data_IF_570849899821
#
_entry.id   IF_570849899821
#
_cell.length_a   1.000
_cell.length_b   1.000
_cell.length_c   1.000
_cell.angle_alpha   90.00
_cell.angle_beta   90.00
_cell.angle_gamma   90.00
#
_symmetry.space_group_name_H-M   'P 1'
#
loop_
_entity.id
_entity.type
_entity.pdbx_description
1 polymer ?
#
# COMPACT_ATOMS: atom_id res chain seq x y z
N UNK A 1 -6.47 7.38 -30.16
CA UNK A 1 -7.45 8.52 -30.00
C UNK A 1 -7.86 8.41 -28.63
N UNK A 2 -8.42 7.41 -28.46
CA UNK A 2 -9.24 7.09 -27.14
C UNK A 2 -8.49 7.01 -25.76
N UNK A 3 -7.16 6.60 -26.20
CA UNK A 3 -6.53 6.37 -25.19
C UNK A 3 -6.03 7.77 -24.24
N UNK A 4 -5.70 9.17 -25.66
CA UNK A 4 -5.59 10.25 -25.25
C UNK A 4 -6.89 10.73 -24.96
N UNK A 5 -7.73 10.96 -25.65
CA UNK A 5 -9.31 11.47 -24.82
C UNK A 5 -9.61 10.69 -22.98
N UNK A 6 -9.34 9.81 -22.95
CA UNK A 6 -9.14 9.22 -21.35
C UNK A 6 -8.01 9.52 -20.11
N UNK A 7 -6.59 9.77 -20.91
CA UNK A 7 -5.82 10.39 -20.29
C UNK A 7 -5.89 11.75 -20.40
N UNK A 8 -6.59 12.59 -20.66
CA UNK A 8 -7.07 13.75 -20.57
C UNK A 8 -7.71 14.06 -19.94
N UNK A 9 -9.39 13.54 -19.54
CA UNK A 9 -10.04 13.27 -18.56
C UNK A 9 -9.20 12.78 -17.24
N UNK A 10 -8.26 11.82 -17.27
CA UNK A 10 -7.77 11.10 -16.04
C UNK A 10 -7.05 12.38 -15.70
N UNK A 11 -6.40 13.12 -16.15
CA UNK A 11 -5.35 14.38 -15.97
C UNK A 11 -6.30 15.27 -15.06
N UNK A 12 -7.41 15.82 -16.74
CA UNK A 12 -8.36 17.20 -15.49
C UNK A 12 -9.06 16.53 -14.35
N UNK A 13 -9.25 15.42 -14.16
CA UNK A 13 -9.83 14.97 -12.92
C UNK A 13 -9.06 14.73 -11.79
N UNK A 14 -7.77 14.55 -12.50
CA UNK A 14 -6.82 14.09 -10.90
C UNK A 14 -6.27 15.45 -10.44
N UNK A 15 -6.37 16.78 -11.46
CA UNK A 15 -5.98 17.98 -11.50
C UNK A 15 -7.22 18.45 -10.79
N UNK A 16 -8.41 18.30 -10.88
CA UNK A 16 -9.77 19.18 -10.11
C UNK A 16 -9.47 18.80 -8.81
N UNK A 17 -9.57 17.36 -8.71
CA UNK A 17 -9.41 16.97 -6.85
C UNK A 17 -8.30 17.54 -6.85
N UNK A 18 -6.88 17.52 -7.34
CA UNK A 18 -5.37 18.03 -6.06
C UNK A 18 -6.49 19.86 -5.82
N UNK A 19 -6.57 20.63 -7.02
CA UNK A 19 -7.23 21.96 -6.75
C UNK A 19 -8.37 22.04 -5.77
N UNK A 20 -9.12 21.24 -5.67
CA UNK A 20 -9.97 20.89 -4.35
C UNK A 20 -9.34 20.59 -2.99
N UNK A 21 -8.48 20.07 -2.66
CA UNK A 21 -7.58 19.51 -1.37
C UNK A 21 -6.90 20.67 -1.48
N UNK A 22 -5.94 21.82 -2.14
CA UNK A 22 -5.49 22.94 -2.07
C UNK A 22 -5.82 24.10 -1.42
N UNK A 23 -7.30 23.99 -1.88
CA UNK A 23 -8.11 25.00 -1.24
C UNK A 23 -8.69 24.67 0.31
N UNK A 24 -7.89 25.50 1.21
CA UNK A 24 -8.30 25.93 2.47
C UNK A 24 -9.36 25.76 2.73
N UNK A 25 -10.13 26.81 2.41
CA UNK A 25 -11.95 26.88 2.22
C UNK A 25 -12.80 25.36 2.25
N UNK A 26 -12.46 24.87 1.54
CA UNK A 26 -13.12 23.73 0.68
C UNK A 26 -13.63 22.68 2.05
N UNK A 27 -14.88 22.52 2.01
CA UNK A 27 -15.42 21.57 2.92
C UNK A 27 -15.19 19.75 2.54
N UNK A 28 -14.31 19.77 3.43
CA UNK A 28 -13.76 17.95 2.87
C UNK A 28 -14.84 16.89 3.49
N UNK A 29 -15.98 17.58 4.05
CA UNK A 29 -17.34 16.98 3.85
C UNK A 29 -18.19 16.51 2.50
N UNK A 30 -17.77 17.36 1.82
CA UNK A 30 -18.50 17.54 -0.03
C UNK A 30 -17.21 16.79 -0.81
N UNK A 31 -16.23 16.10 -0.46
CA UNK A 31 -14.96 15.59 -1.26
C UNK A 31 -15.50 14.55 -2.29
N UNK A 32 -16.20 13.62 -1.65
CA UNK A 32 -16.77 12.87 -2.78
C UNK A 32 -17.79 12.63 -3.75
N UNK A 33 -18.85 13.68 -3.35
CA UNK A 33 -19.49 14.24 -4.37
C UNK A 33 -18.86 15.36 -5.28
N UNK A 34 -17.94 16.42 -4.92
CA UNK A 34 -17.20 16.77 -5.51
C UNK A 34 -16.09 16.19 -6.61
N UNK A 35 -15.69 15.39 -6.11
CA UNK A 35 -15.06 14.47 -7.03
C UNK A 35 -15.54 13.69 -8.15
N UNK A 36 -16.84 13.18 -7.60
CA UNK A 36 -17.75 12.75 -8.75
C UNK A 36 -18.26 13.88 -9.90
N UNK A 37 -18.54 14.68 -9.24
CA UNK A 37 -18.58 15.86 -10.66
C UNK A 37 -17.92 16.05 -11.17
N UNK A 38 -16.54 17.00 -10.89
CA UNK A 38 -15.88 16.93 -11.29
C UNK A 38 -14.85 15.58 -12.72
N UNK A 39 -15.29 14.96 -11.77
CA UNK A 39 -15.46 13.51 -13.10
C UNK A 39 -16.43 13.47 -14.18
N UNK A 40 -17.64 13.66 -13.79
CA UNK A 40 -18.65 14.02 -15.03
C UNK A 40 -18.59 15.04 -16.09
N UNK A 41 -18.44 16.30 -15.42
CA UNK A 41 -17.51 17.21 -15.96
C UNK A 41 -16.65 17.49 -16.64
N UNK A 42 -15.74 17.03 -16.29
CA UNK A 42 -14.54 16.08 -17.32
C UNK A 42 -14.72 15.59 -18.49
N UNK A 43 -15.26 14.24 -17.48
CA UNK A 43 -15.87 13.72 -19.06
C UNK A 43 -16.83 14.05 -20.27
N UNK A 44 -17.83 14.77 -19.65
CA UNK A 44 -18.88 15.70 -20.69
C UNK A 44 -17.85 16.28 -21.58
N UNK A 45 -17.12 17.61 -21.21
CA UNK A 45 -16.34 18.47 -21.78
C UNK A 45 -15.28 18.10 -22.45
N UNK A 46 -14.43 17.12 -22.20
CA UNK A 46 -13.59 16.46 -23.24
C UNK A 46 -14.14 15.26 -24.30
N UNK A 47 -15.30 14.67 -24.20
CA UNK A 47 -16.19 13.99 -24.80
C UNK A 47 -16.97 15.30 -26.02
N UNK A 48 -17.38 16.74 -25.39
CA UNK A 48 -18.12 17.63 -26.59
C UNK A 48 -17.12 17.65 -27.30
N UNK A 49 -15.37 18.28 -26.38
CA UNK A 49 -14.39 18.69 -27.53
C UNK A 49 -14.13 17.72 -28.55
N UNK A 50 -13.56 16.72 -27.95
CA UNK A 50 -13.45 15.21 -29.28
C UNK A 50 -13.99 15.63 -30.60
N UNK A 51 -15.19 15.18 -30.19
CA UNK A 51 -16.70 15.20 -31.04
C UNK A 51 -17.18 16.25 -31.81
N UNK A 52 -17.51 17.67 -31.55
CA UNK A 52 -17.42 18.67 -31.55
C UNK A 52 -16.48 19.38 -32.50
N UNK A 53 -15.21 18.98 -32.42
CA UNK A 53 -13.95 19.75 -33.21
C UNK A 53 -13.93 18.93 -34.10
N UNK A 54 -13.66 19.60 -35.19
CA UNK A 54 -13.19 18.50 -36.65
C UNK A 54 -12.92 16.95 -36.78
N UNK A 55 -12.68 16.44 -35.64
CA UNK A 55 -11.86 15.52 -35.49
C UNK A 55 -12.71 13.72 -35.73
N UNK A 56 -14.04 14.20 -35.73
CA UNK A 56 -14.73 13.34 -35.36
C UNK A 56 -16.04 13.67 -36.15
N UNK A 57 -16.92 13.79 -36.84
CA UNK A 57 -17.82 14.52 -37.21
C UNK A 57 -18.93 13.18 -37.03
N UNK A 58 -19.32 12.44 -35.62
CA UNK A 58 -19.75 11.38 -35.51
C UNK A 58 -20.90 11.35 -33.95
N UNK A 59 -22.12 11.95 -34.61
CA UNK A 59 -23.14 12.63 -33.36
C UNK A 59 -23.69 11.19 -32.42
N UNK A 60 -23.57 9.97 -33.48
CA UNK A 60 -23.47 8.64 -32.81
C UNK A 60 -22.22 8.22 -31.61
N UNK A 61 -21.49 8.66 -31.04
CA UNK A 61 -20.19 8.60 -30.46
C UNK A 61 -20.55 9.06 -29.19
N UNK A 62 -20.53 10.37 -29.62
CA UNK A 62 -21.11 11.40 -28.56
C UNK A 62 -22.00 11.05 -27.93
N UNK A 63 -23.38 10.40 -28.38
CA UNK A 63 -24.14 9.83 -27.54
C UNK A 63 -24.13 8.44 -26.72
N UNK A 64 -23.38 7.59 -27.57
CA UNK A 64 -23.05 6.27 -26.89
C UNK A 64 -22.12 6.50 -25.65
N UNK A 65 -21.44 7.25 -25.44
CA UNK A 65 -20.31 8.41 -24.66
C UNK A 65 -21.16 8.38 -23.47
N UNK A 66 -22.37 9.72 -23.51
CA UNK A 66 -23.32 10.12 -22.62
C UNK A 66 -23.69 9.25 -22.15
N UNK A 67 -24.63 8.12 -23.04
CA UNK A 67 -25.53 6.92 -22.30
C UNK A 67 -24.86 6.48 -21.39
N UNK A 68 -23.60 6.08 -21.44
CA UNK A 68 -22.66 5.18 -20.40
C UNK A 68 -22.53 6.44 -19.52
N UNK A 69 -22.72 7.66 -19.39
CA UNK A 69 -22.25 8.68 -17.75
C UNK A 69 -23.11 8.60 -17.35
N UNK A 70 -24.62 8.99 -18.04
CA UNK A 70 -25.88 8.92 -17.43
C UNK A 70 -26.18 7.81 -16.39
N UNK A 71 -26.03 6.45 -16.95
CA UNK A 71 -25.78 5.52 -16.29
C UNK A 71 -24.83 5.45 -14.65
N UNK A 72 -24.32 5.82 -15.45
CA UNK A 72 -23.13 6.37 -13.43
C UNK A 72 -23.52 6.72 -12.49
N UNK A 73 -24.50 7.50 -12.47
CA UNK A 73 -25.27 8.28 -12.06
C UNK A 73 -26.53 7.96 -11.13
N UNK A 74 -26.94 6.49 -12.03
CA UNK A 74 -28.23 5.40 -11.60
C UNK A 74 -27.91 4.55 -10.88
N UNK A 75 -26.40 3.98 -11.26
CA UNK A 75 -25.78 3.07 -10.25
C UNK A 75 -25.30 3.39 -8.94
N UNK A 76 -24.51 4.87 -8.98
CA UNK A 76 -24.23 5.48 -7.84
C UNK A 76 -25.76 5.62 -7.10
N UNK A 77 -26.61 5.63 -7.09
CA UNK A 77 -28.26 5.90 -6.39
C UNK A 77 -28.57 4.67 -6.42
N UNK A 78 -28.31 3.47 -7.06
CA UNK A 78 -28.63 2.32 -6.49
C UNK A 78 -28.33 0.98 -6.09
N UNK A 79 -27.03 1.36 -5.61
CA UNK A 79 -26.05 0.42 -4.84
C UNK A 79 -26.37 -0.87 -4.22
N UNK A 80 -27.00 -1.74 -4.86
CA UNK A 80 -27.65 -3.51 -4.02
C UNK A 80 -26.51 -4.18 -4.78
N UNK A 81 -25.66 -5.44 -4.18
CA UNK A 81 -24.81 -6.23 -4.80
C UNK A 81 -25.80 -7.71 -4.41
N UNK A 82 -25.28 -8.92 -5.27
CA UNK A 82 -25.37 -9.86 -4.57
C UNK A 82 -24.27 -10.60 -4.04
N UNK A 83 -24.53 -11.52 -3.01
CA UNK A 83 -23.00 -12.01 -2.13
C UNK A 83 -22.02 -12.78 -2.60
N UNK A 84 -22.07 -13.61 -4.30
CA UNK A 84 -21.04 -14.04 -5.07
C UNK A 84 -20.21 -13.37 -6.12
N UNK A 85 -21.11 -12.10 -5.87
CA UNK A 85 -19.93 -10.66 -6.77
C UNK A 85 -18.97 -10.00 -5.56
N UNK A 86 -19.77 -9.45 -4.44
CA UNK A 86 -19.51 -8.92 -3.31
C UNK A 86 -17.77 -10.32 -2.84
N UNK A 87 -18.22 -10.99 -2.80
CA UNK A 87 -17.22 -12.09 -2.41
C UNK A 87 -15.85 -12.00 -3.34
N UNK A 88 -16.22 -12.45 -4.71
CA UNK A 88 -15.41 -12.47 -5.48
C UNK A 88 -14.34 -11.21 -5.70
N UNK A 89 -14.84 -9.94 -5.69
CA UNK A 89 -14.34 -9.03 -6.31
C UNK A 89 -13.72 -8.09 -5.17
N UNK A 90 -14.18 -8.46 -3.81
CA UNK A 90 -13.73 -8.14 -3.03
C UNK A 90 -12.60 -8.71 -2.01
N UNK A 91 -12.23 -10.40 -2.05
CA UNK A 91 -12.09 -10.95 -1.13
C UNK A 91 -10.83 -10.87 -0.81
N UNK A 92 -9.67 -9.81 -1.86
CA UNK A 92 -8.26 -9.57 -1.58
C UNK A 92 -7.95 -8.67 -0.64
N UNK A 93 -9.08 -7.74 -1.00
CA UNK A 93 -9.05 -6.44 0.10
C UNK A 93 -9.45 -6.87 1.33
N UNK A 94 -10.53 -7.66 1.96
CA UNK A 94 -11.16 -8.39 2.92
C UNK A 94 -9.98 -8.93 3.44
N UNK A 95 -9.37 -9.99 2.99
CA UNK A 95 -8.34 -10.46 3.40
C UNK A 95 -7.01 -9.79 3.87
N UNK A 96 -6.55 -8.44 2.84
CA UNK A 96 -5.46 -7.83 3.19
C UNK A 96 -5.79 -6.70 4.46
N UNK A 97 -7.15 -6.45 4.60
CA UNK A 97 -7.77 -5.42 5.32
C UNK A 97 -7.87 -5.73 6.82
N UNK A 98 -8.12 -7.25 6.81
CA UNK A 98 -8.26 -8.17 8.11
C UNK A 98 -7.10 -8.63 8.16
N UNK A 99 -5.80 -9.00 7.48
CA UNK A 99 -4.79 -9.13 8.18
C UNK A 99 -3.92 -7.83 8.84
N UNK A 100 -4.22 -6.60 7.93
CA UNK A 100 -3.59 -5.39 9.13
C UNK A 100 -4.02 -5.18 10.42
N UNK A 101 -5.91 -5.32 10.29
CA UNK A 101 -6.72 -5.24 11.53
C UNK A 101 -6.01 -6.07 13.03
N UNK A 102 -6.13 -7.42 12.19
CA UNK A 102 -5.76 -8.49 12.98
C UNK A 102 -3.82 -9.14 13.80
N UNK A 103 -3.18 -9.47 12.49
CA UNK A 103 -2.37 -9.66 12.22
C UNK A 103 -1.08 -8.32 12.93
N UNK A 104 -1.50 -7.06 12.17
CA UNK A 104 -1.14 -5.54 12.13
C UNK A 104 0.43 -6.15 12.37
N UNK A 105 1.00 -6.48 11.05
CA UNK A 105 2.78 -7.08 10.46
C UNK A 105 3.68 -5.41 10.73
N UNK A 106 3.24 -4.49 10.97
CA UNK A 106 3.59 -3.12 11.01
C UNK A 106 3.32 -2.54 11.94
N UNK A 107 3.05 -3.29 12.88
CA UNK A 107 2.76 -2.91 14.60
C UNK A 107 2.15 -1.39 14.76
N UNK A 108 1.19 -0.83 13.84
CA UNK A 108 0.37 0.39 13.35
C UNK A 108 0.03 0.61 14.85
N UNK A 109 -0.35 1.80 15.54
CA UNK A 109 -0.82 2.33 15.95
C UNK A 109 -2.92 2.00 16.01
N UNK A 110 -3.37 2.09 16.63
CA UNK A 110 -4.81 1.40 16.81
C UNK A 110 -5.60 2.21 15.56
N UNK A 111 -5.53 3.55 15.29
CA UNK A 111 -5.99 4.47 14.92
C UNK A 111 -5.29 4.74 13.24
N UNK A 112 -4.03 4.15 12.98
CA UNK A 112 -3.49 3.89 12.15
C UNK A 112 -3.64 2.51 11.15
N UNK A 113 -3.82 1.43 12.05
CA UNK A 113 -4.25 0.20 11.81
C UNK A 113 -5.74 0.35 11.43
N UNK A 114 -6.71 0.57 11.98
CA UNK A 114 -8.02 1.31 11.36
C UNK A 114 -7.68 1.70 9.47
N UNK A 115 -7.12 3.02 10.33
CA UNK A 115 -6.96 3.83 8.54
C UNK A 115 -6.40 2.77 7.24
N UNK A 116 -5.37 2.23 7.51
CA UNK A 116 -4.86 1.61 6.83
C UNK A 116 -5.53 -0.05 6.29
N UNK A 117 -6.51 -0.56 7.49
CA UNK A 117 -7.64 -1.57 7.09
C UNK A 117 -8.65 -0.83 5.85
N UNK A 118 -9.12 0.47 6.79
CA UNK A 118 -10.07 1.21 5.37
C UNK A 118 -9.54 1.50 4.33
N UNK A 119 -8.05 2.26 4.03
CA UNK A 119 -7.71 2.08 2.87
C UNK A 119 -8.18 1.05 1.86
N UNK A 120 -7.92 -0.37 2.17
CA UNK A 120 -7.77 -1.89 1.52
C UNK A 120 -9.53 -2.33 0.89
N UNK A 121 -10.03 -2.01 2.10
CA UNK A 121 -11.87 -1.65 2.37
C UNK A 121 -12.51 -0.99 0.83
N UNK A 122 -11.95 0.18 1.24
CA UNK A 122 -12.33 1.18 -0.29
C UNK A 122 -11.80 0.77 -1.55
N UNK A 123 -10.42 0.43 -1.71
CA UNK A 123 -9.97 -0.16 -2.72
C UNK A 123 -11.20 -1.41 -3.52
N UNK A 124 -11.20 -2.02 -2.56
CA UNK A 124 -12.40 -3.32 -3.09
C UNK A 124 -13.54 -2.26 -3.67
N UNK A 125 -14.46 -1.73 -2.46
CA UNK A 125 -15.65 -0.99 -2.57
C UNK A 125 -15.81 -0.23 -4.12
N UNK A 126 -14.39 0.38 -4.59
CA UNK A 126 -14.35 1.14 -5.22
C UNK A 126 -14.13 0.31 -7.04
N UNK A 127 -14.07 -1.37 -6.69
CA UNK A 127 -13.98 -2.52 -7.87
C UNK A 127 -15.04 -2.97 -7.47
N UNK A 128 -15.96 -2.73 -6.83
CA UNK A 128 -17.32 -3.21 -6.88
C UNK A 128 -18.58 -2.17 -7.31
N UNK A 129 -17.99 -1.22 -7.54
CA UNK A 129 -18.97 0.03 -7.95
C UNK A 129 -18.56 0.02 -9.22
N UNK A 130 -17.16 -0.35 -9.87
CA UNK A 130 -17.14 -0.50 -11.10
C UNK A 130 -17.91 -1.71 -12.23
N UNK A 131 -17.42 -2.68 -11.29
CA UNK A 131 -18.55 -3.92 -11.90
C UNK A 131 -19.69 -3.94 -11.80
N UNK A 132 -20.74 -3.32 -11.13
CA UNK A 132 -21.88 -2.44 -10.95
C UNK A 132 -22.31 -2.19 -12.64
N UNK A 133 -21.52 -0.86 -12.47
CA UNK A 133 -21.38 -0.04 -13.69
C UNK A 133 -21.47 -0.76 -14.71
N UNK A 134 -19.88 -1.45 -15.19
CA UNK A 134 -19.72 -2.47 -15.94
C UNK A 134 -21.40 -3.26 -16.70
N UNK A 135 -21.87 -3.74 -15.88
CA UNK A 135 -23.25 -4.74 -15.87
C UNK A 135 -24.02 -3.89 -15.95
N UNK A 136 -24.39 -2.64 -15.52
CA UNK A 136 -25.74 -1.53 -15.79
C UNK A 136 -25.72 -1.31 -17.70
N UNK A 137 -24.25 -0.66 -17.43
CA UNK A 137 -24.15 -0.09 -19.12
C UNK A 137 -23.70 -1.40 -20.28
N UNK A 138 -24.25 -2.64 -20.08
CA UNK A 138 -23.72 -3.95 -21.17
C UNK A 138 -24.01 -3.14 -22.05
N UNK A 139 -24.99 -3.16 -22.78
CA UNK A 139 -25.50 -2.78 -24.09
C UNK A 139 -24.85 -1.35 -24.84
N UNK A 140 -24.37 -0.69 -23.77
CA UNK A 140 -23.97 0.70 -24.56
C UNK A 140 -22.37 0.50 -24.69
N UNK A 141 -21.89 -0.26 -23.73
CA UNK A 141 -20.54 -0.68 -23.35
C UNK A 141 -20.14 -1.80 -24.85
N UNK A 142 -21.13 -2.66 -25.30
CA UNK A 142 -20.97 -3.21 -26.35
C UNK A 142 -21.32 -2.35 -27.90
N UNK A 143 -21.97 -1.69 -27.67
CA UNK A 143 -22.15 -0.44 -29.18
C UNK A 143 -20.78 0.04 -29.04
N UNK A 144 -20.28 0.46 -27.50
CA UNK A 144 -18.88 1.44 -27.67
C UNK A 144 -17.68 0.19 -28.40
N UNK A 145 -17.76 -0.86 -27.72
CA UNK A 145 -16.78 -1.70 -28.29
C UNK A 145 -16.93 -2.62 -29.67
N UNK A 146 -18.23 -2.41 -30.58
CA UNK A 146 -18.16 -2.67 -31.58
C UNK A 146 -17.45 -1.71 -32.58
N UNK A 147 -17.46 -0.47 -32.37
CA UNK A 147 -17.34 0.93 -32.75
C UNK A 147 -16.11 1.00 -32.46
N UNK A 148 -15.22 1.12 -31.63
CA UNK A 148 -14.04 1.56 -31.02
C UNK A 148 -12.93 0.33 -30.50
N UNK A 149 -13.50 -0.86 -30.33
CA UNK A 149 -12.73 -1.90 -29.78
C UNK A 149 -12.79 -2.52 -28.24
N UNK A 150 -12.24 -3.18 -27.77
CA UNK A 150 -11.93 -4.23 -27.24
C UNK A 150 -11.67 -2.86 -25.95
N UNK A 151 -10.24 -2.17 -26.35
CA UNK A 151 -9.41 -1.13 -25.03
C UNK A 151 -10.72 -0.30 -24.35
N UNK A 152 -11.52 0.02 -24.78
CA UNK A 152 -12.42 1.07 -24.47
C UNK A 152 -13.38 0.09 -23.17
N UNK A 153 -13.13 -1.17 -23.56
CA UNK A 153 -14.21 -1.52 -22.49
C UNK A 153 -13.24 -1.92 -21.03
N UNK A 154 -12.40 -2.09 -21.25
CA UNK A 154 -11.29 -2.03 -20.19
C UNK A 154 -10.76 -0.67 -19.85
N UNK A 155 -10.21 0.52 -20.31
CA UNK A 155 -10.02 1.49 -19.93
C UNK A 155 -11.10 2.37 -19.18
N UNK A 156 -12.12 1.90 -19.50
CA UNK A 156 -13.51 2.88 -18.96
C UNK A 156 -13.72 2.36 -17.40
N UNK A 157 -13.79 0.96 -17.23
CA UNK A 157 -13.65 0.79 -16.07
C UNK A 157 -12.42 1.12 -15.04
N UNK A 158 -11.64 1.20 -15.57
CA UNK A 158 -10.50 1.24 -14.77
C UNK A 158 -10.29 2.55 -14.01
N UNK A 159 -10.76 3.92 -15.43
CA UNK A 159 -10.50 4.48 -14.92
C UNK A 159 -11.82 5.78 -13.72
N UNK A 160 -13.00 5.16 -14.22
CA UNK A 160 -14.10 5.29 -12.93
C UNK A 160 -13.55 4.77 -11.91
N UNK A 161 -12.98 3.09 -11.88
CA UNK A 161 -12.76 2.76 -10.50
C UNK A 161 -11.32 3.24 -9.29
N UNK A 162 -10.66 3.81 -10.75
CA UNK A 162 -9.39 4.49 -9.79
C UNK A 162 -9.85 5.68 -9.37
N UNK A 163 -10.67 6.49 -10.17
CA UNK A 163 -11.19 8.16 -9.36
C UNK A 163 -11.86 7.79 -8.50
N UNK A 164 -12.48 6.82 -8.08
CA UNK A 164 -13.43 6.64 -6.92
C UNK A 164 -13.04 6.12 -5.78
N UNK A 165 -11.51 5.01 -6.26
CA UNK A 165 -10.95 4.68 -5.21
C UNK A 165 -9.87 6.38 -4.64
N UNK A 166 -9.59 6.85 -5.42
CA UNK A 166 -8.82 7.95 -5.23
C UNK A 166 -9.83 9.23 -4.00
N UNK A 167 -10.68 9.40 -4.77
CA UNK A 167 -11.83 10.23 -3.72
C UNK A 167 -11.76 9.78 -2.68
N UNK A 168 -12.12 8.41 -2.54
CA UNK A 168 -12.64 8.22 -1.33
C UNK A 168 -11.60 7.68 -0.34
N UNK A 169 -10.24 7.43 -0.75
CA UNK A 169 -8.91 7.32 -0.37
C UNK A 169 -8.29 9.00 0.46
N UNK A 170 -8.44 9.67 -0.16
CA UNK A 170 -8.28 10.91 -0.40
C UNK A 170 -8.87 11.81 1.16
N UNK A 171 -10.86 11.10 1.05
CA UNK A 171 -11.43 11.58 1.74
C UNK A 171 -11.25 11.24 3.00
N UNK A 172 -10.81 10.05 3.44
CA UNK A 172 -10.29 9.33 4.90
C UNK A 172 -8.81 9.73 5.13
N UNK A 173 -8.10 10.53 4.49
CA UNK A 173 -6.84 11.16 4.52
C UNK A 173 -6.67 12.62 5.31
N UNK A 174 -7.67 13.17 4.67
CA UNK A 174 -7.86 14.95 4.67
C UNK A 174 -8.97 15.50 5.31
N UNK A 175 -10.10 14.13 5.35
CA UNK A 175 -11.35 14.45 6.69
C UNK A 175 -11.07 15.17 8.40
N UNK A 176 -11.44 16.15 8.39
CA UNK A 176 -10.65 16.42 9.78
C UNK A 176 -11.24 15.99 11.16
N UNK A 177 -12.74 15.07 10.76
CA UNK A 177 -13.05 14.06 11.90
C UNK A 177 -12.89 12.98 11.91
N UNK A 178 -12.32 12.42 10.86
CA UNK A 178 -11.55 11.13 10.37
C UNK A 178 -10.33 11.08 11.20
N UNK A 179 -9.31 11.91 11.03
CA UNK A 179 -7.88 12.45 11.12
C UNK A 179 -7.90 12.62 13.02
N UNK A 180 -9.14 13.74 13.30
CA UNK A 180 -9.41 13.38 14.39
C UNK A 180 -9.57 12.03 15.45
N UNK A 181 -10.21 11.32 14.57
CA UNK A 181 -10.87 9.79 15.30
C UNK A 181 -9.46 9.01 15.11
N UNK A 182 -8.87 9.17 14.05
CA UNK A 182 -7.93 8.53 14.11
C UNK A 182 -6.57 8.62 15.40
N UNK A 183 -6.27 9.56 15.37
CA UNK A 183 -5.52 10.44 16.65
C UNK A 183 -6.05 10.01 17.84
N UNK A 184 -7.21 10.20 18.31
CA UNK A 184 -7.90 9.52 19.19
C UNK A 184 -7.93 8.32 19.61
N UNK A 185 -7.86 7.37 18.67
CA UNK A 185 -7.70 5.43 18.95
C UNK A 185 -6.01 5.56 19.08
N UNK A 186 -5.10 6.11 18.15
CA UNK A 186 -4.02 5.78 18.86
C UNK A 186 -3.62 6.09 20.22
N UNK A 187 -4.53 6.95 20.95
CA UNK A 187 -4.66 6.85 22.32
C UNK A 187 -5.20 5.75 23.09
N UNK A 188 -5.66 5.02 22.69
CA UNK A 188 -6.05 3.94 23.11
C UNK A 188 -5.37 2.97 23.19
N UNK A 189 -4.92 2.80 24.54
CA UNK A 189 -3.42 1.50 25.08
C UNK A 189 -4.25 0.30 24.91
N UNK A 190 -3.40 -0.11 24.09
CA UNK A 190 -3.57 -1.73 23.37
C UNK A 190 -1.71 -2.34 23.09
N UNK A 191 -2.26 -3.46 22.98
CA UNK A 191 -0.47 -4.45 23.16
C UNK A 191 0.35 -4.05 21.75
N UNK A 192 -0.28 -3.58 20.68
CA UNK A 192 0.63 -2.80 19.86
C UNK A 192 1.25 -1.70 20.63
N UNK A 193 0.47 -0.89 21.09
CA UNK A 193 0.54 0.49 21.58
C UNK A 193 2.28 0.32 22.84
N UNK A 194 1.80 -0.83 23.58
CA UNK A 194 2.83 -1.38 24.49
C UNK A 194 4.03 -1.52 24.06
N UNK A 195 4.06 -2.60 22.73
CA UNK A 195 4.74 -2.97 21.97
C UNK A 195 5.65 -2.36 21.32
N UNK A 196 5.01 -1.12 20.59
CA UNK A 196 6.03 -0.16 19.95
C UNK A 196 6.73 0.69 21.42
N UNK A 197 5.75 0.99 22.28
CA UNK A 197 6.70 1.94 23.26
C UNK A 197 8.06 1.03 23.47
N UNK A 198 8.30 -0.23 24.05
CA UNK A 198 9.22 -0.91 23.94
C UNK A 198 10.18 -0.95 22.96
N UNK A 199 9.94 -1.31 21.86
CA UNK A 199 10.67 -0.75 20.11
C UNK A 199 11.27 0.37 20.73
N UNK A 200 10.82 1.24 21.28
CA UNK A 200 11.03 2.97 20.55
C UNK A 200 11.98 3.24 22.10
N UNK A 201 11.75 2.74 23.18
CA UNK A 201 12.67 2.49 24.11
C UNK A 201 13.82 1.67 23.85
N UNK A 202 13.79 0.61 23.28
CA UNK A 202 14.66 -0.35 23.15
C UNK A 202 15.81 0.77 22.00
N UNK A 203 15.04 1.36 20.77
CA UNK A 203 15.90 2.04 20.36
C UNK A 203 16.74 3.23 20.72
N UNK A 204 16.34 3.91 21.93
CA UNK A 204 16.79 4.91 22.55
C UNK A 204 17.88 4.41 23.28
N UNK A 205 17.90 3.22 24.34
CA UNK A 205 18.50 2.13 24.96
C UNK A 205 20.01 2.44 24.31
N UNK A 206 20.20 1.26 22.75
CA UNK A 206 20.64 1.60 22.35
C UNK A 206 21.48 2.37 21.24
N UNK A 207 20.91 3.98 20.92
CA UNK A 207 21.83 4.86 21.36
C UNK A 207 22.11 5.43 22.36
N UNK A 208 21.79 5.68 23.07
CA UNK A 208 22.48 5.54 24.91
C UNK A 208 23.70 5.21 24.61
N UNK A 209 23.61 3.62 24.35
CA UNK A 209 24.85 2.96 24.13
C UNK A 209 25.45 3.55 23.38
N UNK A 210 25.43 3.57 22.02
CA UNK A 210 26.53 4.46 21.12
C UNK A 210 26.75 5.98 21.70
N UNK A 211 26.09 6.56 22.10
CA UNK A 211 27.08 7.62 22.57
C UNK A 211 27.44 7.68 23.86
N UNK A 212 27.58 6.49 25.00
CA UNK A 212 28.73 6.20 25.98
C UNK A 212 30.00 5.82 25.32
N UNK A 213 29.44 4.97 24.79
CA UNK A 213 30.52 3.40 23.74
C UNK A 213 31.31 5.10 22.80
N UNK A 214 30.88 5.81 22.57
CA UNK A 214 31.50 6.71 21.36
C UNK A 214 31.73 6.10 20.09
N UNK A 215 30.49 5.50 20.05
CA UNK A 215 30.32 4.38 18.63
C UNK A 215 29.35 5.12 17.89
N UNK A 216 29.21 4.63 16.47
CA UNK A 216 28.42 4.98 15.09
C UNK A 216 27.33 4.12 15.43
N UNK A 217 25.88 5.23 15.63
CA UNK A 217 24.55 3.96 15.90
C UNK A 217 24.65 3.24 14.86
N UNK A 218 24.92 3.76 13.25
CA UNK A 218 24.48 2.67 12.26
C UNK A 218 24.99 1.49 12.14
N UNK A 219 26.65 1.68 12.47
CA UNK A 219 27.56 0.49 12.50
C UNK A 219 27.11 -0.68 13.70
N UNK A 220 26.97 0.42 14.91
CA UNK A 220 26.66 -0.52 16.29
C UNK A 220 25.44 -1.55 15.34
N UNK A 221 24.35 -0.64 15.14
CA UNK A 221 22.99 -1.39 15.01
C UNK A 221 23.23 -2.49 13.91
N UNK A 222 23.89 -2.28 13.09
CA UNK A 222 24.51 -3.92 11.74
C UNK A 222 25.15 -4.58 12.90
N UNK A 223 25.80 -4.28 13.37
CA UNK A 223 26.69 -5.49 14.48
C UNK A 223 25.72 -5.86 15.54
N UNK A 224 24.70 -5.24 15.91
CA UNK A 224 24.18 -5.86 17.19
C UNK A 224 23.41 -7.23 16.53
N UNK A 225 22.40 -6.74 14.88
CA UNK A 225 21.96 -7.67 14.27
C UNK A 225 22.32 -8.94 13.85
N UNK A 226 23.61 -8.33 13.20
CA UNK A 226 24.77 -9.56 12.85
C UNK A 226 24.95 -10.52 13.83
N UNK A 227 25.24 -10.48 15.38
CA UNK A 227 25.38 -10.70 16.70
C UNK A 227 23.79 -11.65 16.86
N UNK A 228 22.97 -10.71 16.91
CA UNK A 228 21.36 -11.34 17.56
C UNK A 228 20.68 -12.32 16.09
N UNK A 229 21.22 -12.80 14.57
CA UNK A 229 21.13 -13.57 14.44
C UNK A 229 22.07 -14.55 14.23
N UNK A 230 23.35 -14.37 14.95
CA UNK A 230 24.16 -15.20 15.00
C UNK A 230 23.75 -16.05 16.44
N UNK A 231 22.83 -15.37 17.48
CA UNK A 231 23.08 -16.35 18.29
C UNK A 231 21.68 -16.89 18.08
N UNK A 232 20.82 -16.77 17.87
CA UNK A 232 19.55 -17.53 17.21
C UNK A 232 20.31 -18.42 16.23
N UNK A 233 20.84 -18.22 15.44
CA UNK A 233 21.33 -19.70 14.80
C UNK A 233 22.21 -20.97 15.69
N UNK A 234 23.04 -20.44 16.69
CA UNK A 234 23.65 -20.83 17.31
C UNK A 234 22.47 -22.03 17.99
N UNK A 235 21.75 -20.92 18.85
CA UNK A 235 20.07 -21.24 19.77
C UNK A 235 19.89 -23.07 19.41
N UNK A 236 20.11 -22.94 18.09
CA UNK A 236 18.93 -24.09 17.23
C UNK A 236 19.54 -25.46 16.78
N UNK A 237 20.84 -25.10 17.06
CA UNK A 237 22.57 -26.42 17.30
C UNK A 237 22.05 -27.42 18.38
N UNK A 238 21.90 -28.27 18.13
CA UNK A 238 21.45 -29.66 19.19
C UNK A 238 22.73 -30.55 19.30
N UNK A 239 24.06 -30.33 18.42
CA UNK A 239 25.08 -31.15 18.59
C UNK A 239 26.30 -30.57 18.28
N UNK A 240 27.34 -30.77 19.44
CA UNK A 240 28.84 -29.83 19.04
C UNK A 240 29.29 -30.23 17.12
N UNK A 241 29.18 -31.01 16.77
CA UNK A 241 29.48 -31.12 15.84
C UNK A 241 29.37 -30.34 14.51
N UNK A 242 28.18 -29.74 14.52
CA UNK A 242 26.77 -29.00 13.61
C UNK A 242 27.47 -27.63 14.03
N UNK A 243 27.74 -27.65 15.85
CA UNK A 243 28.41 -25.89 16.04
C UNK A 243 29.28 -25.48 15.57
N UNK A 244 30.31 -27.02 15.75
CA UNK A 244 31.77 -26.54 15.15
C UNK A 244 31.59 -25.98 13.35
N UNK A 245 31.14 -26.98 12.70
CA UNK A 245 30.82 -26.47 11.19
C UNK A 245 29.96 -25.40 11.05
N UNK A 246 29.04 -24.92 11.78
CA UNK A 246 28.35 -23.34 11.54
C UNK A 246 29.82 -22.55 11.87
N UNK A 247 30.50 -22.27 13.17
CA UNK A 247 31.65 -21.73 13.30
C UNK A 247 32.56 -21.44 12.69
N UNK A 248 33.17 -22.50 12.35
CA UNK A 248 33.75 -22.67 11.06
C UNK A 248 33.83 -22.01 10.18
N UNK A 249 32.18 -21.76 9.24
CA UNK A 249 31.79 -20.90 7.84
C UNK A 249 31.87 -19.78 8.74
N UNK A 250 31.56 -19.60 9.87
CA UNK A 250 31.10 -17.86 10.17
C UNK A 250 32.65 -17.49 10.45
N UNK A 251 33.69 -17.78 10.61
CA UNK A 251 35.19 -17.35 10.60
C UNK A 251 35.71 -17.10 9.21
N UNK A 252 35.29 -18.07 8.09
CA UNK A 252 35.65 -17.64 6.83
C UNK A 252 34.63 -16.82 6.15
N UNK A 253 33.38 -16.73 6.15
CA UNK A 253 32.10 -15.91 5.77
C UNK A 253 32.84 -14.45 6.47
N UNK A 254 33.21 -14.15 7.44
CA UNK A 254 33.48 -12.84 8.04
C UNK A 254 35.07 -12.56 8.18
N UNK A 255 36.17 -13.57 6.99
CA UNK A 255 37.61 -13.33 7.13
C UNK A 255 38.08 -12.71 8.79
N UNK A 256 37.46 -13.07 9.88
CA UNK A 256 38.13 -12.88 11.21
C UNK A 256 38.91 -13.95 11.60
N UNK A 257 40.07 -13.75 11.96
CA UNK A 257 40.81 -14.92 12.28
C UNK A 257 40.20 -16.15 13.42
N UNK A 258 40.94 -17.04 12.89
CA UNK A 258 40.11 -18.20 13.54
C UNK A 258 40.84 -18.10 15.06
N UNK A 259 40.26 -18.32 16.14
CA UNK A 259 41.46 -18.00 17.70
C UNK A 259 42.63 -18.94 17.55
N UNK A 260 42.73 -20.24 16.96
CA UNK A 260 43.96 -20.70 17.10
C UNK A 260 44.67 -20.48 15.94
N UNK A 261 44.75 -19.61 15.01
CA UNK A 261 45.17 -18.97 14.10
C UNK A 261 45.03 -20.32 12.52
N UNK A 262 46.52 -20.85 12.02
CA UNK A 262 46.67 -21.63 10.97
C UNK A 262 46.71 -23.14 11.36
N UNK A 263 46.70 -23.02 12.69
CA UNK A 263 47.53 -24.65 13.12
C UNK A 263 45.60 -25.77 12.93
N UNK A 264 46.41 -26.86 13.67
CA UNK A 264 44.90 -27.41 13.91
C UNK A 264 44.63 -27.57 15.40
N UNK A 265 43.34 -27.52 15.79
CA UNK A 265 43.18 -27.46 17.36
C UNK A 265 43.94 -28.44 17.77
N UNK A 266 44.54 -29.77 17.68
CA UNK A 266 45.58 -30.51 18.28
C UNK A 266 46.82 -30.22 18.52
N UNK A 267 47.11 -29.39 17.63
CA UNK A 267 48.75 -28.43 17.06
C UNK A 267 48.71 -27.22 18.03
N UNK A 268 47.37 -26.44 18.43
CA UNK A 268 47.43 -25.25 19.18
C UNK A 268 47.82 -25.67 20.57
N UNK A 269 46.64 -26.75 21.26
CA UNK A 269 46.46 -27.36 22.78
C UNK A 269 47.89 -28.16 22.85
N UNK A 270 48.22 -28.37 22.02
CA UNK A 270 49.84 -29.29 22.32
C UNK A 270 50.78 -28.44 22.78
N UNK A 271 50.54 -26.99 22.19
CA UNK A 271 51.47 -25.80 22.83
C UNK A 271 51.22 -25.24 23.96
N UNK A 272 52.07 -25.66 25.14
CA UNK A 272 51.85 -24.78 25.98
C UNK A 272 51.82 -23.27 26.81
N UNK A 273 52.36 -22.92 25.74
CA UNK A 273 52.83 -20.91 25.58
C UNK A 273 51.78 -20.52 24.78
N UNK A 274 51.00 -21.69 23.85
CA UNK A 274 49.29 -20.79 23.23
C UNK A 274 48.35 -20.28 23.89
N UNK A 275 47.89 -19.42 23.02
CA UNK A 275 46.55 -18.17 23.59
C UNK A 275 45.90 -18.39 22.17
N UNK A 276 44.52 -18.45 23.06
CA UNK A 276 43.82 -17.91 22.28
C UNK A 276 43.21 -16.19 21.76
N UNK A 277 43.66 -16.61 20.06
CA UNK A 277 43.45 -14.84 20.11
C UNK A 277 41.56 -14.40 19.67
N UNK A 278 41.25 -13.65 20.22
CA UNK A 278 39.40 -13.19 19.80
C UNK A 278 39.69 -11.61 19.08
N UNK A 279 39.70 -10.97 18.44
CA UNK A 279 39.47 -9.71 17.92
C UNK A 279 38.00 -9.58 16.85
#
# INVERSE_FOLDING_TARGET
MLGLMMSEVWAEVKQGILELLENDSFDRNELIERALKIMMDSFYKTIDEYFSSSYLDEAEGEHLFMNVFAGMQDVINDMVFDENTLVKTTYASIVKGAEVLICNPEYLPFGERLASASRYFMAGSSLLVSEKFMTSMGDSLDKLREKYGDEIVTLLPALISSTICCACLVSLDHNPMIQELIVRFNEVPTLTYEIRQLKESAEQFERIAAELGSYDYDKLKIEIDVYSAMAEDISVIDSPDALNDYLMKYYEKTGKPIPWGNRTVEEHWADSNSRLVFE
#
